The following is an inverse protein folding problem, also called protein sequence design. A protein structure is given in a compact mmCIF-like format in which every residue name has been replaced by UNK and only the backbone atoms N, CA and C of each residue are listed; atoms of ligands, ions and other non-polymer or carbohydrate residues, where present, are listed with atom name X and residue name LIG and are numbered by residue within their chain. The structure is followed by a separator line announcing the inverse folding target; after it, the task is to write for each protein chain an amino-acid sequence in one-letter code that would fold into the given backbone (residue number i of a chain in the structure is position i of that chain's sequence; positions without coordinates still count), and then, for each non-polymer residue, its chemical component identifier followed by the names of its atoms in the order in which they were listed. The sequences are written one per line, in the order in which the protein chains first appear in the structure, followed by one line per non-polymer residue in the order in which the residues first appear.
data_IF_724006438892
#
_entry.id   IF_724006438892
#
_cell.length_a   1.000
_cell.length_b   1.000
_cell.length_c   1.000
_cell.angle_alpha   90.00
_cell.angle_beta   90.00
_cell.angle_gamma   90.00
#
_symmetry.space_group_name_H-M   'P 1'
#
loop_
_entity.id
_entity.type
_entity.pdbx_description
1 polymer ?
#
# COMPACT_ATOMS: atom_id res chain seq x y z
N UNK A 1 40.58 -46.30 17.63
CA UNK A 1 38.75 -45.72 18.25
C UNK A 1 38.53 -44.80 18.48
N UNK A 2 39.32 -44.59 20.05
CA UNK A 2 39.44 -43.90 20.96
C UNK A 2 39.04 -42.19 20.01
N UNK A 3 40.30 -41.99 19.49
CA UNK A 3 40.17 -40.51 18.72
C UNK A 3 39.64 -40.09 17.39
N UNK A 4 39.07 -41.00 17.05
CA UNK A 4 37.78 -40.90 15.78
C UNK A 4 36.63 -40.86 16.69
N UNK A 5 36.10 -41.19 17.48
CA UNK A 5 35.39 -40.81 18.09
C UNK A 5 35.24 -39.45 18.99
N UNK A 6 36.31 -39.18 19.87
CA UNK A 6 36.55 -37.64 19.57
C UNK A 6 36.19 -36.92 18.97
N UNK A 7 37.04 -36.80 17.84
CA UNK A 7 36.72 -36.35 16.38
C UNK A 7 35.50 -36.11 15.85
N UNK A 8 34.92 -37.13 16.09
CA UNK A 8 33.60 -37.06 15.67
C UNK A 8 32.18 -36.23 16.54
N UNK A 9 32.53 -36.34 18.30
CA UNK A 9 32.31 -35.64 18.78
C UNK A 9 32.75 -34.23 18.80
N UNK A 10 33.96 -33.55 18.65
CA UNK A 10 34.02 -32.28 18.20
C UNK A 10 33.54 -31.83 17.10
N UNK A 11 33.15 -31.98 16.28
CA UNK A 11 32.74 -31.87 14.73
C UNK A 11 30.93 -31.63 15.13
N UNK A 12 30.48 -32.51 15.86
CA UNK A 12 28.92 -31.96 16.12
C UNK A 12 28.37 -30.81 16.61
N UNK A 13 29.88 -30.79 17.78
CA UNK A 13 29.18 -29.25 18.79
C UNK A 13 29.71 -28.34 18.42
N UNK A 14 30.55 -28.28 16.78
CA UNK A 14 31.10 -26.76 16.08
C UNK A 14 29.64 -25.94 15.20
N UNK A 15 28.91 -27.27 14.61
CA UNK A 15 27.69 -27.45 14.22
C UNK A 15 26.60 -26.63 15.01
N UNK A 16 26.57 -26.70 15.82
CA UNK A 16 25.27 -26.02 16.69
C UNK A 16 25.24 -24.76 17.49
N UNK A 17 27.11 -24.37 17.56
CA UNK A 17 26.76 -22.59 17.99
C UNK A 17 27.27 -21.46 17.23
N UNK A 18 27.33 -22.07 15.69
CA UNK A 18 26.97 -21.07 14.61
C UNK A 18 26.02 -20.46 14.32
N UNK A 19 25.04 -21.83 14.49
CA UNK A 19 23.55 -21.70 14.64
C UNK A 19 22.55 -20.85 15.84
N UNK A 20 23.75 -21.22 16.63
CA UNK A 20 22.39 -20.10 17.85
C UNK A 20 22.50 -18.69 18.02
N UNK A 21 23.59 -18.08 17.67
CA UNK A 21 24.46 -16.58 17.11
C UNK A 21 23.06 -16.18 16.06
N UNK A 22 22.99 -16.94 15.07
CA UNK A 22 22.13 -16.40 13.84
C UNK A 22 21.02 -16.18 14.35
N UNK A 23 20.63 -17.34 15.10
CA UNK A 23 19.17 -16.98 15.36
C UNK A 23 18.63 -16.10 16.40
N UNK A 24 19.73 -15.61 17.35
CA UNK A 24 19.47 -14.43 17.81
C UNK A 24 19.91 -12.99 17.46
N UNK A 25 20.57 -12.64 16.27
CA UNK A 25 20.61 -11.97 15.63
C UNK A 25 19.65 -10.96 14.57
N UNK A 26 18.55 -12.77 14.04
CA UNK A 26 17.26 -12.35 13.15
C UNK A 26 15.74 -12.08 14.09
N UNK A 27 15.73 -12.43 15.34
CA UNK A 27 15.04 -12.28 16.39
C UNK A 27 15.02 -10.65 16.56
N UNK A 28 16.14 -10.34 17.09
CA UNK A 28 15.83 -8.35 17.72
C UNK A 28 15.83 -7.38 15.92
N UNK A 29 15.22 -7.92 14.89
CA UNK A 29 15.34 -7.45 13.80
C UNK A 29 13.42 -6.99 13.47
N UNK A 30 12.80 -7.76 14.58
CA UNK A 30 11.28 -7.69 14.36
C UNK A 30 10.98 -6.60 15.40
N UNK A 31 11.61 -5.24 14.38
CA UNK A 31 10.56 -4.12 14.92
C UNK A 31 10.61 -4.16 13.85
N UNK A 32 9.03 -4.22 13.53
CA UNK A 32 8.75 -3.65 12.10
C UNK A 32 8.52 -2.16 11.70
N UNK A 33 9.52 -2.27 11.10
CA UNK A 33 9.53 -0.11 10.36
C UNK A 33 8.78 -0.79 9.08
N UNK A 34 6.92 -1.05 9.20
CA UNK A 34 6.25 -0.95 8.37
C UNK A 34 6.47 0.07 7.90
N UNK A 35 6.42 0.44 6.53
CA UNK A 35 5.71 0.80 5.51
C UNK A 35 4.53 0.72 5.63
N UNK A 36 3.63 1.24 5.83
CA UNK A 36 2.17 0.70 6.36
C UNK A 36 1.46 0.49 4.86
N UNK A 37 1.74 -1.09 4.08
CA UNK A 37 1.02 -1.28 3.20
C UNK A 37 0.32 -2.50 3.69
N UNK A 38 -0.02 -2.82 4.81
CA UNK A 38 -1.11 -3.81 5.52
C UNK A 38 -2.02 -3.04 6.57
N UNK A 39 -1.82 -1.47 7.06
CA UNK A 39 -2.21 -0.96 8.05
C UNK A 39 -3.38 -0.60 7.39
N UNK A 40 -2.75 0.40 6.39
CA UNK A 40 -3.74 1.08 5.53
C UNK A 40 -5.28 0.20 5.25
N UNK A 41 -5.46 -1.04 4.49
CA UNK A 41 -6.29 -1.87 3.94
C UNK A 41 -7.01 -2.46 4.80
N UNK A 42 -6.61 -2.68 6.13
CA UNK A 42 -7.35 -3.39 7.18
C UNK A 42 -8.42 -2.28 7.70
N UNK A 43 -7.50 -0.79 7.92
CA UNK A 43 -8.12 0.06 8.55
C UNK A 43 -9.03 0.96 7.32
N UNK A 44 -8.62 0.47 6.23
CA UNK A 44 -9.97 1.17 5.18
C UNK A 44 -11.19 -0.04 5.41
N UNK A 45 -11.17 -0.99 5.12
CA UNK A 45 -11.96 -2.02 5.69
C UNK A 45 -13.15 -1.94 6.54
N UNK A 46 -11.96 -1.32 7.84
CA UNK A 46 -12.76 -1.16 9.23
C UNK A 46 -14.04 0.22 8.68
N UNK A 47 -13.44 1.32 8.22
CA UNK A 47 -13.74 2.50 8.30
C UNK A 47 -15.79 2.54 6.90
N UNK A 48 -14.79 1.33 6.13
CA UNK A 48 -15.97 1.39 4.64
C UNK A 48 -17.25 0.35 5.11
N UNK A 49 -16.42 -0.87 5.96
CA UNK A 49 -17.72 -1.13 7.10
C UNK A 49 -18.99 -0.45 7.77
N UNK A 50 -18.07 0.58 8.20
CA UNK A 50 -18.62 1.68 9.17
C UNK A 50 -19.99 2.52 8.68
N UNK A 51 -19.42 2.64 6.75
CA UNK A 51 -20.88 3.84 6.29
C UNK A 51 -21.31 2.58 5.69
N UNK A 52 -22.48 2.62 5.80
CA UNK A 52 -23.77 2.67 4.90
C UNK A 52 -24.18 3.60 3.59
N UNK A 53 -23.20 2.58 2.25
CA UNK A 53 -23.27 2.90 1.11
C UNK A 53 -23.48 2.03 0.48
N UNK A 54 -24.75 2.00 -0.24
CA UNK A 54 -25.11 0.93 -1.53
C UNK A 54 -24.09 1.45 -2.93
N UNK A 55 -23.41 2.56 -3.25
CA UNK A 55 -23.45 3.25 -4.29
C UNK A 55 -21.72 2.87 -4.59
N UNK A 56 -20.89 4.25 -4.88
CA UNK A 56 -19.43 4.34 -4.54
C UNK A 56 -18.75 4.91 -3.56
N UNK A 57 -18.33 4.64 -2.59
CA UNK A 57 -17.64 4.81 -1.50
C UNK A 57 -16.36 5.54 -1.72
N UNK A 58 -16.47 6.77 -1.58
CA UNK A 58 -14.78 7.61 -1.75
C UNK A 58 -13.92 7.36 -1.02
N UNK A 59 -12.44 6.93 -1.35
CA UNK A 59 -11.50 6.05 0.02
C UNK A 59 -11.01 6.87 0.32
N UNK A 60 -10.92 8.30 -0.06
CA UNK A 60 -9.97 9.29 0.69
C UNK A 60 -11.07 10.50 1.88
N UNK A 61 -12.46 10.31 1.43
CA UNK A 61 -13.14 11.28 2.35
C UNK A 61 -14.26 10.45 2.84
N UNK A 62 -14.19 9.12 2.36
CA UNK A 62 -15.58 8.55 3.00
C UNK A 62 -16.91 8.71 2.63
N UNK A 63 -16.48 9.57 1.65
CA UNK A 63 -18.49 10.35 1.03
C UNK A 63 -18.88 8.92 0.13
N UNK A 64 -20.23 9.09 0.26
CA UNK A 64 -20.96 7.57 -0.56
C UNK A 64 -21.82 9.04 -1.96
N UNK A 65 -20.99 8.54 -3.50
CA UNK A 65 -21.55 9.10 -4.50
C UNK A 65 -21.74 7.90 -5.49
N UNK A 66 -22.55 8.48 -6.66
CA UNK A 66 -23.11 7.63 -6.99
C UNK A 66 -21.72 7.25 -8.63
N UNK A 67 -21.09 8.05 -8.75
CA UNK A 67 -19.66 7.49 -9.68
C UNK A 67 -18.23 7.71 -8.90
N UNK A 68 -17.36 7.07 -9.07
CA UNK A 68 -15.66 7.59 -8.92
C UNK A 68 -15.48 9.05 -9.45
N UNK A 69 -16.11 9.20 -10.13
CA UNK A 69 -15.87 10.85 -11.01
C UNK A 69 -16.43 11.64 -10.15
N UNK A 70 -17.66 11.68 -9.08
CA UNK A 70 -18.19 12.42 -8.23
C UNK A 70 -17.50 12.38 -6.60
N UNK A 71 -16.49 11.89 -6.76
CA UNK A 71 -15.67 12.11 -5.07
C UNK A 71 -15.25 13.62 -4.93
N UNK A 72 -15.13 14.08 -3.98
CA UNK A 72 -14.72 15.26 -3.38
C UNK A 72 -12.88 15.18 -3.09
N UNK A 73 -12.63 16.44 -3.73
CA UNK A 73 -11.58 16.80 -3.00
C UNK A 73 -11.07 16.87 -1.35
N UNK A 74 -10.26 15.54 -0.55
CA UNK A 74 -10.12 15.73 0.64
C UNK A 74 -9.61 16.78 1.08
N UNK A 75 -8.88 17.70 0.32
CA UNK A 75 -8.95 19.52 0.50
C UNK A 75 -9.36 20.43 -0.11
N UNK A 76 -10.16 21.57 0.62
CA UNK A 76 -10.83 22.22 -0.29
C UNK A 76 -9.98 23.39 -1.40
N UNK A 77 -8.80 23.92 -0.87
CA UNK A 77 -8.05 23.88 -1.71
C UNK A 77 -7.40 23.36 -3.11
N UNK A 78 -7.78 22.23 -3.36
CA UNK A 78 -7.51 21.22 -4.29
C UNK A 78 -7.85 21.48 -5.24
N UNK A 79 -7.48 21.69 -6.98
CA UNK A 79 -8.32 21.22 -7.46
C UNK A 79 -8.54 20.10 -8.03
N UNK A 80 -10.03 19.80 -8.72
CA UNK A 80 -10.63 18.59 -9.02
C UNK A 80 -10.35 17.66 -9.96
N UNK A 81 -8.97 17.58 -10.80
CA UNK A 81 -9.33 16.96 -12.01
C UNK A 81 -9.51 15.76 -12.71
N UNK A 82 -10.50 15.52 -13.75
CA UNK A 82 -11.30 14.48 -14.35
C UNK A 82 -10.45 13.57 -15.23
N UNK A 83 -9.71 13.02 -15.38
CA UNK A 83 -9.15 12.35 -16.13
C UNK A 83 -9.76 11.67 -17.49
N UNK A 84 -9.91 11.85 -18.38
CA UNK A 84 -10.99 11.32 -19.52
C UNK A 84 -10.23 10.98 -20.90
N UNK A 85 -9.34 9.70 -20.06
CA UNK A 85 -9.17 8.73 -21.47
C UNK A 85 -10.17 8.60 -22.27
N UNK A 86 -9.74 8.35 -24.02
CA UNK A 86 -10.58 8.12 -25.52
C UNK A 86 -11.76 7.08 -24.69
N UNK A 87 -11.27 6.27 -24.29
CA UNK A 87 -12.13 4.84 -23.89
C UNK A 87 -13.13 5.19 -22.49
N UNK A 88 -12.41 5.96 -21.66
CA UNK A 88 -13.37 6.38 -20.23
C UNK A 88 -14.43 7.11 -20.78
N UNK A 89 -14.34 7.99 -21.98
CA UNK A 89 -15.33 8.61 -22.56
C UNK A 89 -16.00 8.47 -22.78
N UNK A 90 -16.62 6.99 -22.96
CA UNK A 90 -17.52 6.31 -23.77
C UNK A 90 -18.23 5.32 -22.45
N UNK A 91 -17.92 5.57 -21.51
CA UNK A 91 -18.41 4.72 -19.96
C UNK A 91 -18.33 5.46 -19.15
N UNK A 92 -18.38 6.57 -19.21
CA UNK A 92 -18.25 7.74 -18.12
C UNK A 92 -17.19 7.23 -16.65
N UNK A 93 -16.23 6.19 -16.99
CA UNK A 93 -15.54 5.61 -15.98
C UNK A 93 -14.17 6.91 -16.00
N UNK A 94 -14.60 7.95 -15.61
CA UNK A 94 -13.27 8.79 -15.48
C UNK A 94 -12.49 8.67 -14.29
N UNK A 95 -11.11 8.88 -14.28
CA UNK A 95 -10.37 8.90 -12.75
C UNK A 95 -10.38 10.66 -12.26
N UNK A 96 -10.35 10.40 -11.24
CA UNK A 96 -10.36 12.05 -10.09
C UNK A 96 -8.51 11.97 -9.69
N UNK A 97 -8.42 13.09 -9.88
CA UNK A 97 -7.14 13.42 -9.29
C UNK A 97 -7.13 14.85 -9.18
N UNK A 98 -6.75 14.97 -7.63
CA UNK A 98 -6.71 16.09 -6.87
C UNK A 98 -5.27 16.78 -6.92
N UNK A 99 -5.27 17.96 -6.77
CA UNK A 99 -3.69 18.62 -7.30
C UNK A 99 -4.00 19.72 -6.50
N UNK A 100 -2.61 20.18 -5.94
CA UNK A 100 -2.62 21.81 -5.35
C UNK A 100 -2.34 22.69 -6.07
N UNK A 101 -3.04 23.86 -6.74
CA UNK A 101 -2.35 24.55 -7.69
C UNK A 101 -3.51 24.81 -8.38
N UNK A 102 -4.31 26.13 -9.34
CA UNK A 102 -4.58 26.37 -10.21
C UNK A 102 -4.27 25.51 -11.66
N UNK A 103 -3.52 25.00 -12.24
CA UNK A 103 -2.66 24.99 -13.62
C UNK A 103 -2.47 23.31 -13.53
N UNK A 104 -2.58 22.73 -12.88
CA UNK A 104 -1.99 21.52 -12.75
C UNK A 104 -2.57 20.26 -14.03
N UNK A 105 -4.36 20.68 -13.65
CA UNK A 105 -5.08 19.71 -14.61
C UNK A 105 -4.58 19.83 -16.19
N UNK A 106 -3.99 21.20 -16.87
CA UNK A 106 -3.29 20.88 -18.45
C UNK A 106 -2.56 20.18 -18.33
N UNK A 107 -1.44 20.06 -17.60
CA UNK A 107 -0.20 18.94 -17.65
C UNK A 107 -0.68 17.83 -17.84
N UNK A 108 -1.60 17.00 -16.93
CA UNK A 108 -2.13 16.05 -17.45
C UNK A 108 -2.87 15.36 -18.20
N UNK A 109 -3.24 16.51 -19.20
CA UNK A 109 -4.28 16.28 -20.24
C UNK A 109 -3.33 16.37 -21.89
N UNK A 110 -1.90 16.70 -21.13
CA UNK A 110 -0.85 15.92 -22.31
C UNK A 110 -0.53 14.99 -22.28
N UNK A 111 -0.24 14.05 -20.97
CA UNK A 111 -0.23 12.89 -20.59
C UNK A 111 -0.53 11.64 -21.09
N UNK A 112 -2.11 12.28 -21.19
CA UNK A 112 -3.46 10.64 -21.76
C UNK A 112 -3.25 10.92 -23.21
N UNK A 113 -2.35 11.57 -24.06
CA UNK A 113 -2.33 11.33 -25.08
C UNK A 113 -1.45 10.84 -26.15
N UNK A 114 -0.36 10.00 -25.29
CA UNK A 114 0.50 8.62 -25.98
C UNK A 114 0.25 7.65 -25.66
#
# INVERSE_FOLDING_TARGET
MKLLSVAFLVLVHSVTFTNAFFQHMFQQQQQPQQRPVGHSAQMWQHQADAVDCSEYLCPSTLVCVSKPTDCPCPHPQDVKCVIQDEQSKKTSAGTVMCISGASGCDVLDRFSKW
#
